data_IF_566760212529
#
_entry.id   IF_566760212529
#
_cell.length_a   1.000
_cell.length_b   1.000
_cell.length_c   1.000
_cell.angle_alpha   90.00
_cell.angle_beta   90.00
_cell.angle_gamma   90.00
#
_symmetry.space_group_name_H-M   'P 1'
#
loop_
_entity.id
_entity.type
_entity.pdbx_description
1 polymer ?
#
# COMPACT_ATOMS: atom_id res chain seq x y z
N UNK A 1 -75.79 15.59 31.98
CA UNK A 1 -74.52 14.98 30.90
C UNK A 1 -72.68 16.14 31.05
N UNK A 2 -72.43 16.82 32.41
CA UNK A 2 -71.47 17.10 32.87
C UNK A 2 -70.32 16.72 32.56
N UNK A 3 -70.05 15.50 33.10
CA UNK A 3 -69.02 14.57 33.33
C UNK A 3 -68.40 13.90 32.42
N UNK A 4 -69.02 13.83 31.21
CA UNK A 4 -68.31 12.87 30.00
C UNK A 4 -67.36 14.22 29.18
N UNK A 5 -68.07 15.21 28.85
CA UNK A 5 -66.98 16.37 28.32
C UNK A 5 -65.89 16.52 28.96
N UNK A 6 -65.08 16.48 30.46
CA UNK A 6 -63.97 17.11 30.91
C UNK A 6 -63.14 15.45 30.85
N UNK A 7 -63.95 14.26 30.09
CA UNK A 7 -62.81 13.19 30.21
C UNK A 7 -62.28 13.43 28.93
N UNK A 8 -63.04 13.62 28.15
CA UNK A 8 -62.62 13.99 26.49
C UNK A 8 -61.94 15.11 25.82
N UNK A 9 -61.84 16.24 27.35
CA UNK A 9 -61.37 17.43 27.62
C UNK A 9 -59.61 16.93 28.05
N UNK A 10 -59.33 16.07 29.14
CA UNK A 10 -58.59 15.81 29.32
C UNK A 10 -57.55 14.75 28.67
N UNK A 11 -58.32 13.83 27.72
CA UNK A 11 -57.72 12.85 26.55
C UNK A 11 -57.20 13.51 25.92
N UNK A 12 -57.58 14.91 25.32
CA UNK A 12 -57.20 16.05 24.22
C UNK A 12 -55.86 16.54 24.78
N UNK A 13 -55.67 17.02 25.86
CA UNK A 13 -54.88 17.69 26.67
C UNK A 13 -53.92 16.63 27.01
N UNK A 14 -53.81 15.59 26.91
CA UNK A 14 -52.82 14.39 27.05
C UNK A 14 -52.42 14.04 25.81
N UNK A 15 -52.98 13.96 24.81
CA UNK A 15 -52.60 14.01 23.32
C UNK A 15 -52.06 15.10 23.07
N UNK A 16 -52.18 16.13 23.32
CA UNK A 16 -51.48 17.40 22.60
C UNK A 16 -50.36 17.29 23.57
N UNK A 17 -49.70 16.80 24.37
CA UNK A 17 -48.59 16.75 25.18
C UNK A 17 -47.14 15.90 24.85
N UNK A 18 -48.24 14.86 23.85
CA UNK A 18 -47.27 14.19 23.27
C UNK A 18 -46.26 14.25 21.87
N UNK A 19 -46.71 15.22 21.62
CA UNK A 19 -46.48 16.19 20.08
C UNK A 19 -45.23 17.12 20.09
N UNK A 20 -45.30 17.61 21.48
CA UNK A 20 -44.09 18.69 21.81
C UNK A 20 -42.68 17.64 22.15
N UNK A 21 -43.02 16.49 22.11
CA UNK A 21 -41.72 15.69 23.02
C UNK A 21 -40.71 15.41 22.00
N UNK A 22 -41.65 15.14 20.83
CA UNK A 22 -40.28 14.42 19.87
C UNK A 22 -39.86 16.04 18.81
N UNK A 23 -38.53 16.68 19.93
CA UNK A 23 -37.73 17.64 18.81
C UNK A 23 -36.69 16.87 18.36
N UNK A 24 -36.53 17.24 16.97
CA UNK A 24 -35.74 16.50 15.94
C UNK A 24 -33.99 16.14 16.83
N UNK A 25 -33.71 16.96 17.47
CA UNK A 25 -32.72 16.82 18.45
C UNK A 25 -32.25 15.62 19.14
N UNK A 26 -33.14 15.31 19.43
CA UNK A 26 -33.36 13.78 20.52
C UNK A 26 -32.91 12.38 19.30
N UNK A 27 -33.21 12.56 18.19
CA UNK A 27 -33.11 11.33 17.09
C UNK A 27 -31.60 11.87 16.21
N UNK A 28 -30.58 13.01 16.42
CA UNK A 28 -29.44 13.27 16.23
C UNK A 28 -28.71 13.12 17.43
N UNK A 29 -28.84 12.21 17.30
CA UNK A 29 -27.41 11.49 18.70
C UNK A 29 -25.99 12.05 17.92
N UNK A 30 -25.44 12.82 17.67
CA UNK A 30 -23.53 13.22 18.20
C UNK A 30 -23.10 11.70 18.83
N UNK A 31 -22.86 11.00 18.40
CA UNK A 31 -21.47 9.53 18.49
C UNK A 31 -21.02 9.88 19.81
N UNK A 32 -21.06 9.91 21.35
CA UNK A 32 -20.45 10.13 22.02
C UNK A 32 -19.31 9.15 22.26
N UNK A 33 -17.88 9.51 22.35
CA UNK A 33 -16.92 8.67 22.40
C UNK A 33 -16.34 7.72 20.88
N UNK A 34 -16.53 8.64 19.85
CA UNK A 34 -16.34 8.68 18.85
C UNK A 34 -16.07 9.95 18.17
N UNK A 35 -14.44 10.07 17.89
CA UNK A 35 -14.17 11.44 16.83
C UNK A 35 -14.80 11.39 15.50
N UNK A 36 -15.54 12.16 15.48
CA UNK A 36 -16.40 12.71 14.13
C UNK A 36 -15.31 13.27 13.21
N UNK A 37 -14.95 13.18 12.31
CA UNK A 37 -13.79 13.65 11.18
C UNK A 37 -14.03 15.27 11.37
N UNK A 38 -15.24 15.76 11.12
CA UNK A 38 -15.38 17.50 11.92
C UNK A 38 -14.80 17.84 13.02
N UNK A 39 -14.44 16.98 14.17
CA UNK A 39 -13.54 17.27 15.44
C UNK A 39 -12.16 16.74 15.52
N UNK A 40 -12.02 15.52 14.83
CA UNK A 40 -10.88 15.15 15.11
C UNK A 40 -9.67 15.79 14.79
N UNK A 41 -9.01 16.77 13.89
CA UNK A 41 -8.01 17.69 13.50
C UNK A 41 -7.90 18.91 14.88
N UNK A 42 -6.97 18.63 15.91
CA UNK A 42 -7.37 19.68 16.94
C UNK A 42 -5.75 20.01 16.86
N UNK A 43 -4.84 19.25 17.15
CA UNK A 43 -3.58 19.75 17.10
C UNK A 43 -2.64 18.63 16.15
N UNK A 44 -1.65 18.94 16.36
CA UNK A 44 -0.49 18.46 15.71
C UNK A 44 -0.33 16.64 15.42
N UNK A 45 -0.68 16.32 16.88
CA UNK A 45 -0.62 14.73 17.01
C UNK A 45 -1.45 14.19 15.92
N UNK A 46 -2.37 14.95 16.32
CA UNK A 46 -4.09 14.04 15.30
C UNK A 46 -3.99 14.74 13.72
N UNK A 47 -2.76 15.65 13.54
CA UNK A 47 -2.65 16.28 11.86
C UNK A 47 -1.81 14.76 11.30
N UNK A 48 -0.91 14.13 12.36
CA UNK A 48 0.34 13.54 12.15
C UNK A 48 -0.12 11.96 12.04
N UNK A 49 -1.19 11.84 12.95
CA UNK A 49 -2.35 10.35 12.75
C UNK A 49 -2.57 10.46 11.26
N UNK A 50 -3.47 11.29 10.76
CA UNK A 50 -4.24 11.55 9.84
C UNK A 50 -3.26 11.41 8.20
N UNK A 51 -1.87 12.04 8.58
CA UNK A 51 -0.56 11.48 7.66
C UNK A 51 -0.27 10.23 7.41
N UNK A 52 -0.20 9.72 8.97
CA UNK A 52 0.39 8.13 9.00
C UNK A 52 -0.70 7.20 8.32
N UNK A 53 -1.89 7.56 8.53
CA UNK A 53 -2.81 6.93 7.71
C UNK A 53 -2.99 7.21 6.57
N UNK A 54 -2.27 7.67 5.89
CA UNK A 54 -2.16 8.41 4.48
C UNK A 54 -0.96 6.92 3.94
N UNK A 55 -0.12 7.18 4.94
CA UNK A 55 1.17 6.26 4.57
C UNK A 55 1.29 5.08 4.94
N UNK A 56 -0.05 4.48 5.69
CA UNK A 56 -0.56 2.92 5.79
C UNK A 56 -0.86 2.60 4.97
N UNK A 57 -1.76 3.25 3.95
CA UNK A 57 -2.56 2.47 2.75
C UNK A 57 -1.25 1.95 1.51
N UNK A 58 -0.02 2.53 2.10
CA UNK A 58 0.83 2.58 0.57
C UNK A 58 1.02 0.57 1.03
N UNK A 59 1.58 0.26 2.42
CA UNK A 59 1.36 -0.82 3.18
C UNK A 59 0.54 -1.64 3.07
N UNK A 60 -0.61 -1.46 2.95
CA UNK A 60 -1.97 -2.51 2.94
C UNK A 60 -1.82 -4.14 2.62
N UNK A 61 -1.51 -5.06 3.45
CA UNK A 61 -1.50 -6.14 3.47
C UNK A 61 -3.22 -6.57 2.44
N UNK A 62 -4.01 -5.78 1.76
CA UNK A 62 -4.90 -6.05 1.05
C UNK A 62 -6.31 -7.37 2.24
N UNK A 63 -7.57 -7.30 1.62
CA UNK A 63 -8.52 -8.10 1.74
C UNK A 63 -7.85 -9.25 1.07
N UNK A 64 -8.18 -10.95 1.85
CA UNK A 64 -7.59 -11.81 1.24
C UNK A 64 -6.46 -11.95 0.59
N UNK A 65 -5.08 -11.70 1.15
CA UNK A 65 -3.98 -11.94 0.75
C UNK A 65 -3.35 -11.36 -0.70
N UNK A 66 -4.56 -10.02 -1.20
CA UNK A 66 -4.49 -9.49 -2.57
C UNK A 66 -3.21 -8.57 -1.95
N UNK A 67 -2.18 -8.12 -2.71
CA UNK A 67 -1.29 -6.89 -2.57
C UNK A 67 -1.18 -6.09 -4.28
N UNK A 68 -0.61 -5.27 -4.16
CA UNK A 68 0.06 -4.59 -5.54
C UNK A 68 1.14 -5.51 -5.90
N UNK A 69 1.55 -5.94 -5.30
CA UNK A 69 3.28 -6.29 -5.46
C UNK A 69 2.90 -7.34 -6.03
N UNK A 70 1.85 -8.50 -5.44
CA UNK A 70 1.49 -10.55 -5.93
C UNK A 70 0.72 -10.22 -7.14
N UNK A 71 -0.27 -9.23 -7.16
CA UNK A 71 -0.55 -9.35 -8.21
C UNK A 71 -0.19 -8.88 -9.45
N UNK A 72 0.40 -7.85 -9.38
CA UNK A 72 1.37 -7.38 -10.91
C UNK A 72 2.49 -8.29 -10.76
N UNK A 73 3.16 -9.50 -9.99
CA UNK A 73 3.98 -10.46 -10.30
C UNK A 73 3.26 -11.70 -10.84
N UNK A 74 1.88 -12.00 -10.29
CA UNK A 74 1.10 -13.27 -10.53
C UNK A 74 0.59 -12.52 -12.22
N UNK A 75 0.49 -11.37 -12.72
CA UNK A 75 0.02 -10.89 -14.54
C UNK A 75 1.62 -11.09 -15.14
N UNK A 76 2.67 -11.27 -14.69
CA UNK A 76 3.93 -10.96 -15.20
C UNK A 76 3.99 -12.18 -16.10
N UNK A 77 5.37 -12.32 -17.03
CA UNK A 77 5.62 -13.42 -18.06
C UNK A 77 6.95 -14.11 -16.69
N UNK A 78 7.12 -13.31 -15.50
CA UNK A 78 7.93 -13.89 -14.71
C UNK A 78 7.48 -15.02 -13.56
N UNK A 79 6.27 -15.03 -13.20
CA UNK A 79 5.69 -15.62 -12.22
C UNK A 79 4.52 -16.10 -12.97
N UNK A 80 3.89 -17.37 -12.26
CA UNK A 80 2.64 -18.20 -12.36
C UNK A 80 1.85 -17.44 -10.73
N UNK A 81 0.56 -17.90 -10.80
CA UNK A 81 0.01 -17.54 -9.41
C UNK A 81 0.13 -18.80 -8.68
N UNK A 82 0.66 -20.04 -9.01
CA UNK A 82 1.04 -20.98 -8.24
C UNK A 82 -0.31 -21.24 -6.98
N UNK A 83 0.08 -21.67 -5.87
CA UNK A 83 -0.75 -21.59 -4.71
C UNK A 83 -1.14 -23.21 -4.38
N UNK A 84 -2.07 -23.60 -3.70
CA UNK A 84 -2.81 -24.92 -3.66
C UNK A 84 -3.35 -25.51 -4.66
N UNK A 85 -4.35 -24.28 -5.33
CA UNK A 85 -5.31 -25.07 -6.14
C UNK A 85 -5.29 -24.13 -6.99
N UNK A 86 -6.49 -24.49 -8.31
CA UNK A 86 -6.51 -23.67 -9.69
C UNK A 86 -7.56 -22.00 -8.46
N UNK A 87 -8.50 -22.71 -7.92
CA UNK A 87 -9.22 -21.59 -7.32
C UNK A 87 -8.49 -20.69 -5.80
N UNK A 88 -7.16 -21.05 -5.21
CA UNK A 88 -6.71 -20.48 -3.99
C UNK A 88 -6.11 -19.28 -4.74
N UNK A 89 -6.53 -18.51 -3.58
CA UNK A 89 -6.83 -16.53 -4.06
C UNK A 89 -6.73 -16.61 -5.26
N UNK A 90 -7.98 -16.56 -5.84
CA UNK A 90 -8.81 -16.80 -7.43
C UNK A 90 -8.39 -15.57 -7.52
N UNK A 91 -8.64 -14.30 -7.25
CA UNK A 91 -7.70 -13.26 -7.85
C UNK A 91 -6.78 -13.30 -8.21
N UNK A 92 -5.48 -13.88 -7.40
CA UNK A 92 -4.55 -14.10 -8.23
C UNK A 92 -4.39 -14.90 -9.61
N UNK A 93 -4.92 -16.14 -9.37
CA UNK A 93 -5.38 -17.06 -10.56
C UNK A 93 -5.90 -16.27 -12.17
N UNK A 94 -6.96 -15.79 -11.79
CA UNK A 94 -7.84 -15.02 -12.85
C UNK A 94 -6.68 -13.93 -13.84
N UNK A 95 -5.73 -13.36 -12.60
CA UNK A 95 -4.78 -12.44 -13.08
C UNK A 95 -3.67 -13.40 -14.24
N UNK A 96 -3.00 -14.26 -13.47
CA UNK A 96 -2.41 -14.90 -14.23
C UNK A 96 -2.67 -16.02 -15.31
N UNK A 97 -3.92 -16.07 -15.66
CA UNK A 97 -4.63 -17.17 -16.60
C UNK A 97 -5.22 -15.84 -17.53
N UNK A 98 -5.33 -14.30 -17.68
CA UNK A 98 -5.61 -13.17 -18.32
C UNK A 98 -7.71 -14.25 -18.10
N UNK A 99 -7.93 -14.33 -17.30
CA UNK A 99 -9.34 -14.69 -17.44
C UNK A 99 -10.18 -14.02 -16.62
N UNK A 100 -9.51 -12.53 -15.68
CA UNK A 100 -9.80 -11.41 -14.75
C UNK A 100 -11.46 -11.39 -15.25
N UNK A 101 -12.17 -10.84 -14.61
CA UNK A 101 -13.88 -10.07 -15.02
C UNK A 101 -13.71 -9.10 -14.57
N UNK A 102 -14.99 -8.03 -14.45
CA UNK A 102 -14.97 -6.81 -13.90
C UNK A 102 -15.67 -7.43 -12.50
N UNK A 103 -16.03 -8.54 -11.95
CA UNK A 103 -16.72 -9.50 -10.87
C UNK A 103 -15.23 -10.01 -10.04
N UNK A 104 -14.24 -10.91 -10.76
CA UNK A 104 -13.36 -11.67 -10.58
C UNK A 104 -11.79 -11.00 -10.86
N UNK A 105 -11.23 -10.97 -10.01
CA UNK A 105 -9.67 -10.37 -10.26
C UNK A 105 -9.40 -9.33 -9.01
N UNK A 106 -8.38 -9.09 -8.93
CA UNK A 106 -7.57 -8.21 -7.73
C UNK A 106 -8.28 -6.77 -8.11
N UNK A 107 -8.87 -6.29 -8.87
CA UNK A 107 -9.44 -4.66 -9.50
C UNK A 107 -9.86 -4.39 -7.85
N UNK A 108 -11.19 -5.19 -7.27
CA UNK A 108 -11.74 -4.41 -5.97
C UNK A 108 -10.62 -4.20 -5.13
N UNK A 109 -10.00 -4.81 -4.63
CA UNK A 109 -8.86 -4.54 -3.99
C UNK A 109 -7.80 -3.76 -4.00
N UNK A 110 -6.84 -2.96 -5.38
CA UNK A 110 -6.17 -2.09 -6.17
C UNK A 110 -7.15 -0.93 -6.18
N UNK A 111 -8.79 -1.59 -6.69
CA UNK A 111 -9.20 0.09 -6.69
C UNK A 111 -9.47 0.26 -4.78
N UNK A 112 -9.98 -0.05 -4.46
CA UNK A 112 -10.49 0.49 -2.96
C UNK A 112 -8.76 0.76 -2.29
N UNK A 113 -7.54 0.34 -2.18
CA UNK A 113 -6.65 0.85 -1.56
C UNK A 113 -6.29 2.27 -2.15
N UNK A 114 -6.18 2.64 -3.67
CA UNK A 114 -5.77 3.70 -4.28
C UNK A 114 -6.69 4.46 -4.04
N UNK A 115 -7.86 4.31 -4.00
CA UNK A 115 -9.42 5.32 -3.67
C UNK A 115 -9.52 5.80 -2.15
N UNK A 116 -8.88 4.49 -1.42
CA UNK A 116 -9.03 4.98 0.07
C UNK A 116 -7.36 5.94 0.13
N UNK A 117 -6.70 5.55 -0.26
CA UNK A 117 -5.59 6.58 -0.27
C UNK A 117 -5.81 8.16 -0.68
N UNK A 118 -6.87 8.35 -1.49
CA UNK A 118 -6.56 9.42 -2.25
C UNK A 118 -7.64 10.15 -1.26
N UNK A 119 -8.79 9.49 -0.84
CA UNK A 119 -9.62 10.14 0.00
C UNK A 119 -8.99 10.81 1.37
N UNK A 120 -8.30 9.31 2.30
CA UNK A 120 -7.59 10.26 3.28
C UNK A 120 -6.51 11.16 2.70
N UNK A 121 -5.54 12.08 1.77
CA UNK A 121 -5.26 12.39 1.49
C UNK A 121 -6.04 14.01 1.23
N UNK A 122 -6.85 13.87 0.30
CA UNK A 122 -8.11 14.90 0.21
C UNK A 122 -8.42 15.54 1.55
N UNK A 123 -8.94 14.69 2.70
CA UNK A 123 -9.52 14.94 3.77
C UNK A 123 -8.47 16.00 4.76
N UNK A 124 -7.26 15.30 4.43
CA UNK A 124 -5.73 15.65 5.52
C UNK A 124 -5.83 17.13 4.98
N UNK A 125 -5.69 17.40 3.68
CA UNK A 125 -5.39 18.55 2.72
C UNK A 125 -6.34 19.76 3.16
N UNK A 126 -7.78 19.63 3.38
CA UNK A 126 -8.69 20.32 3.71
C UNK A 126 -8.62 20.39 5.22
N UNK A 127 -8.48 19.80 5.57
CA UNK A 127 -8.24 20.08 7.24
C UNK A 127 -7.04 20.94 7.94
N UNK A 128 -6.05 20.54 7.48
CA UNK A 128 -5.09 20.95 7.96
C UNK A 128 -4.86 22.62 7.83
N UNK A 129 -5.32 23.24 6.83
CA UNK A 129 -5.49 24.82 7.65
C UNK A 129 -5.90 25.00 8.87
N UNK A 130 -6.80 24.56 9.25
CA UNK A 130 -7.66 24.92 10.49
C UNK A 130 -6.95 24.42 11.50
N UNK A 131 -5.71 23.59 11.87
CA UNK A 131 -5.30 23.25 12.62
C UNK A 131 -3.72 23.59 13.57
N UNK A 132 -4.16 23.61 14.89
CA UNK A 132 -3.60 24.60 15.70
C UNK A 132 -2.11 23.90 15.68
N UNK A 133 -0.77 24.27 14.96
CA UNK A 133 0.64 23.52 14.94
C UNK A 133 1.64 24.75 14.21
N UNK A 134 2.80 23.93 14.70
CA UNK A 134 3.83 24.70 13.44
C UNK A 134 3.92 24.68 12.29
N UNK A 135 3.82 25.66 11.46
CA UNK A 135 3.46 26.61 10.19
C UNK A 135 4.54 25.36 9.29
N UNK A 136 5.71 24.88 9.33
CA UNK A 136 6.78 24.32 8.55
C UNK A 136 6.37 22.95 8.78
N UNK A 137 5.63 22.41 9.67
CA UNK A 137 5.44 20.96 9.76
C UNK A 137 3.92 21.11 9.50
N UNK A 138 3.15 21.68 9.70
CA UNK A 138 2.18 21.81 8.84
C UNK A 138 2.40 21.92 6.82
N UNK A 139 3.12 23.10 6.43
CA UNK A 139 3.48 22.96 4.83
C UNK A 139 3.99 21.43 5.05
N UNK A 140 4.90 20.64 5.37
CA UNK A 140 5.73 19.81 4.66
C UNK A 140 4.23 18.54 4.81
N UNK A 141 3.99 18.24 5.93
CA UNK A 141 2.59 17.33 5.64
C UNK A 141 1.56 17.26 5.08
N UNK A 142 1.00 18.97 4.65
CA UNK A 142 0.31 19.09 3.76
C UNK A 142 1.13 18.40 2.07
N UNK A 143 2.47 18.33 1.49
CA UNK A 143 2.87 18.78 0.88
C UNK A 143 3.09 17.09 0.79
N UNK A 144 3.76 15.95 1.62
CA UNK A 144 3.45 14.98 1.85
C UNK A 144 2.16 14.16 1.37
N UNK A 145 0.89 14.75 1.94
CA UNK A 145 -0.41 14.01 1.73
C UNK A 145 -0.32 14.15 0.35
N UNK A 146 -0.27 15.43 -0.70
CA UNK A 146 -0.32 15.89 -1.89
C UNK A 146 0.42 14.64 -2.99
N UNK A 147 1.84 14.52 -2.28
CA UNK A 147 2.56 13.79 -3.41
C UNK A 147 2.33 12.28 -3.13
N UNK A 148 1.52 11.70 -1.90
CA UNK A 148 0.64 10.54 -1.50
C UNK A 148 -0.22 10.41 -2.54
N UNK A 149 -1.37 11.44 -2.87
CA UNK A 149 -2.40 11.44 -3.67
C UNK A 149 -2.11 11.25 -5.24
N UNK A 150 -0.70 12.27 -5.77
CA UNK A 150 -0.52 11.75 -6.78
C UNK A 150 0.02 9.99 -6.88
N UNK A 151 0.70 9.70 -5.83
CA UNK A 151 1.35 8.41 -5.81
C UNK A 151 0.26 7.32 -6.31
N UNK A 152 -1.10 7.66 -4.96
CA UNK A 152 -2.37 6.60 -5.59
C UNK A 152 -2.81 6.96 -7.03
N UNK A 153 -2.90 8.07 -7.57
CA UNK A 153 -3.40 8.20 -8.75
C UNK A 153 -2.66 7.79 -9.55
N UNK A 154 -1.05 8.12 -9.50
CA UNK A 154 -0.44 6.68 -10.63
C UNK A 154 -0.09 5.58 -10.44
N UNK A 155 -0.84 4.84 -9.46
CA UNK A 155 -1.60 3.10 -9.57
C UNK A 155 -2.28 3.12 -10.11
N UNK A 156 -3.49 3.81 -10.02
CA UNK A 156 -4.70 4.34 -10.68
C UNK A 156 -5.21 3.96 -12.04
N UNK A 157 -4.58 5.43 -12.77
CA UNK A 157 -4.38 5.57 -14.39
C UNK A 157 -3.31 4.36 -14.79
N UNK A 158 -2.41 3.56 -14.15
CA UNK A 158 -2.22 2.97 -15.08
C UNK A 158 -2.44 1.82 -14.91
N UNK A 159 -3.55 1.15 -14.00
CA UNK A 159 -4.20 -0.10 -13.88
C UNK A 159 -5.03 0.45 -14.38
N UNK A 160 -6.23 1.33 -14.29
CA UNK A 160 -7.66 1.40 -14.71
C UNK A 160 -7.72 2.72 -15.78
N UNK A 161 -6.87 3.21 -16.19
CA UNK A 161 -6.73 4.18 -17.56
C UNK A 161 -7.98 5.40 -16.97
N UNK A 162 -9.43 5.44 -16.82
CA UNK A 162 -10.21 6.09 -16.72
C UNK A 162 -10.65 6.21 -15.42
N UNK A 163 -10.28 6.68 -14.57
CA UNK A 163 -10.82 6.82 -12.90
C UNK A 163 -11.34 8.22 -12.84
N UNK A 164 -11.93 8.58 -12.00
CA UNK A 164 -12.92 9.63 -10.99
C UNK A 164 -11.53 10.77 -11.02
N UNK A 165 -11.65 11.38 -11.07
CA UNK A 165 -10.57 12.86 -10.56
C UNK A 165 -10.87 13.35 -9.22
N UNK A 166 -10.16 13.20 -8.44
CA UNK A 166 -10.89 13.50 -7.00
C UNK A 166 -10.48 14.74 -6.63
N UNK A 167 -10.29 15.88 -6.25
CA UNK A 167 -9.13 16.70 -5.76
C UNK A 167 -9.29 17.16 -4.36
N UNK A 168 -10.92 16.97 -3.52
CA UNK A 168 -11.35 17.53 -2.63
C UNK A 168 -12.21 15.84 -2.08
N UNK A 169 -12.51 16.21 -0.85
CA UNK A 169 -13.75 15.15 -0.08
C UNK A 169 -14.97 15.83 -0.68
N UNK A 170 -15.58 14.38 -0.97
CA UNK A 170 -17.24 14.37 -1.58
C UNK A 170 -17.88 14.01 -1.04
N UNK A 171 -19.12 15.10 -0.26
CA UNK A 171 -20.26 14.49 0.74
C UNK A 171 -20.38 13.14 0.06
N UNK A 172 -21.26 12.24 0.77
CA UNK A 172 -21.89 10.87 -0.32
C UNK A 172 -22.97 11.37 -0.86
N UNK A 173 -23.50 11.99 -0.91
CA UNK A 173 -25.07 12.55 -1.41
C UNK A 173 -24.47 12.71 -3.06
N UNK A 174 -23.13 13.07 -3.45
CA UNK A 174 -22.55 13.65 -4.65
C UNK A 174 -22.27 12.57 -4.92
N UNK A 175 -21.66 11.71 -4.42
CA UNK A 175 -20.79 10.49 -4.88
C UNK A 175 -21.02 9.47 -6.05
N UNK A 176 -22.49 9.48 -6.26
CA UNK A 176 -22.69 8.80 -7.47
C UNK A 176 -22.88 10.20 -8.89
N UNK A 177 -22.50 11.14 -8.77
CA UNK A 177 -22.66 12.74 -9.61
C UNK A 177 -21.34 12.26 -10.80
N UNK A 178 -20.28 11.35 -9.76
CA UNK A 178 -19.12 11.70 -10.80
C UNK A 178 -18.86 10.46 -12.00
N UNK A 179 -18.36 11.67 -12.85
CA UNK A 179 -17.59 10.77 -13.70
C UNK A 179 -16.42 10.23 -14.14
N UNK A 180 -15.97 9.42 -14.99
CA UNK A 180 -14.51 9.29 -15.20
C UNK A 180 -13.89 10.31 -15.86
N UNK A 181 -12.64 10.65 -15.97
CA UNK A 181 -11.52 11.57 -15.96
C UNK A 181 -10.85 10.34 -17.22
N UNK A 182 -10.29 11.45 -18.17
CA UNK A 182 -9.62 10.93 -19.24
C UNK A 182 -8.24 10.90 -18.45
N UNK A 183 -7.13 9.84 -18.98
CA UNK A 183 -5.61 9.84 -18.39
C UNK A 183 -4.71 11.05 -18.06
N UNK A 184 -4.50 11.54 -19.48
CA UNK A 184 -4.54 12.81 -19.48
C UNK A 184 -4.76 13.79 -18.58
N UNK A 185 -6.18 14.15 -18.29
CA UNK A 185 -6.38 15.09 -16.96
C UNK A 185 -5.71 14.12 -15.90
N UNK A 186 -6.06 12.68 -15.12
CA UNK A 186 -5.23 12.29 -14.01
C UNK A 186 -3.81 12.76 -14.05
N UNK A 187 -2.97 12.63 -14.86
CA UNK A 187 -1.87 12.70 -15.06
C UNK A 187 -1.00 13.76 -15.27
N UNK A 188 -1.39 15.16 -15.65
CA UNK A 188 -1.61 16.46 -14.80
C UNK A 188 -1.95 16.83 -13.64
N UNK A 189 -3.03 16.05 -13.35
CA UNK A 189 -3.38 16.25 -11.59
C UNK A 189 -2.24 15.84 -10.77
N UNK A 190 -1.24 14.37 -11.09
CA UNK A 190 -0.50 13.59 -10.58
C UNK A 190 0.97 14.60 -10.63
N UNK A 191 1.17 15.65 -12.03
CA UNK A 191 2.56 16.24 -12.18
C UNK A 191 2.33 17.17 -11.67
N UNK A 192 1.43 18.07 -11.15
CA UNK A 192 1.07 19.50 -10.11
C UNK A 192 0.90 19.01 -8.94
N UNK A 193 0.49 18.23 -8.51
CA UNK A 193 0.51 17.47 -7.15
C UNK A 193 2.20 17.48 -6.82
N UNK A 194 2.86 16.56 -7.51
CA UNK A 194 4.56 16.57 -7.17
C UNK A 194 5.13 17.30 -7.48
N UNK A 195 4.70 18.53 -8.57
CA UNK A 195 5.43 19.68 -8.55
C UNK A 195 5.04 20.95 -7.49
N UNK A 196 4.24 20.80 -6.94
CA UNK A 196 3.59 21.45 -6.20
C UNK A 196 4.22 20.91 -4.53
N UNK A 197 4.39 19.61 -4.39
CA UNK A 197 4.98 19.22 -3.07
C UNK A 197 7.01 19.27 -3.10
N UNK A 198 7.06 19.00 -4.35
CA UNK A 198 8.88 19.77 -4.70
C UNK A 198 9.31 21.13 -4.54
N UNK A 199 8.57 22.07 -5.11
CA UNK A 199 8.48 23.60 -4.62
C UNK A 199 8.39 23.82 -2.93
N UNK A 200 8.05 22.99 -2.20
CA UNK A 200 7.74 22.93 -0.69
C UNK A 200 9.38 23.18 -0.18
N UNK A 201 9.80 24.04 0.33
CA UNK A 201 11.04 23.94 1.32
C UNK A 201 11.33 23.35 2.50
N UNK A 202 10.10 22.92 2.78
CA UNK A 202 9.88 21.96 4.40
C UNK A 202 9.82 20.58 4.12
N UNK A 203 10.10 19.88 2.58
CA UNK A 203 10.27 18.28 2.33
C UNK A 203 11.79 18.54 2.25
N UNK A 204 12.21 17.59 3.20
CA UNK A 204 13.81 17.18 3.46
C UNK A 204 14.36 16.51 2.60
N UNK A 205 15.41 17.02 2.23
CA UNK A 205 16.75 16.14 1.54
C UNK A 205 16.85 14.78 1.87
N UNK A 206 16.90 14.43 3.27
CA UNK A 206 17.37 13.38 3.96
C UNK A 206 16.28 13.70 5.03
N UNK A 207 16.23 12.09 5.54
CA UNK A 207 15.19 12.17 7.04
C UNK A 207 16.16 11.27 8.14
N UNK A 208 15.93 11.80 9.33
CA UNK A 208 16.66 10.74 10.22
C UNK A 208 16.39 9.21 9.85
N UNK A 209 16.23 7.90 9.59
CA UNK A 209 16.06 6.26 9.47
C UNK A 209 15.66 6.33 10.48
N UNK A 210 15.82 6.74 11.66
CA UNK A 210 15.35 6.01 12.74
C UNK A 210 13.80 6.45 13.54
N UNK A 211 13.41 7.60 13.07
CA UNK A 211 12.43 8.43 13.52
C UNK A 211 11.27 8.39 12.07
N UNK A 212 12.19 9.05 11.09
CA UNK A 212 10.84 8.95 10.10
C UNK A 212 11.50 8.09 8.72
N UNK A 213 12.06 7.18 8.88
CA UNK A 213 12.56 6.23 7.41
C UNK A 213 11.14 5.77 6.93
N UNK A 214 10.97 5.74 5.44
CA UNK A 214 9.63 5.57 4.76
C UNK A 214 8.86 7.10 4.57
N UNK A 215 8.96 7.90 4.93
CA UNK A 215 8.54 9.43 5.01
C UNK A 215 9.40 10.40 3.52
N UNK A 216 8.33 10.80 2.27
CA UNK A 216 9.03 11.23 1.57
C UNK A 216 9.98 12.63 1.61
N UNK A 217 10.96 12.35 0.89
CA UNK A 217 12.21 13.29 0.48
C UNK A 217 11.86 14.22 -0.34
N UNK A 218 12.64 15.38 -1.30
CA UNK A 218 12.70 15.74 -2.06
C UNK A 218 13.48 14.61 -3.22
N UNK A 219 14.47 13.87 -2.71
CA UNK A 219 14.92 13.00 -4.03
C UNK A 219 13.89 11.64 -4.25
N UNK A 220 12.72 11.34 -3.10
CA UNK A 220 11.73 10.41 -3.56
C UNK A 220 10.65 10.87 -4.71
N UNK A 221 10.45 12.31 -4.05
CA UNK A 221 9.70 12.87 -4.90
C UNK A 221 10.16 12.54 -6.88
N UNK A 222 11.19 13.54 -6.77
CA UNK A 222 12.22 13.69 -7.99
C UNK A 222 12.25 12.31 -9.00
N UNK A 223 11.88 10.91 -7.98
CA UNK A 223 11.90 9.71 -8.61
C UNK A 223 10.59 9.26 -9.02
N UNK A 224 9.55 9.69 -8.34
CA UNK A 224 8.04 9.45 -8.22
C UNK A 224 7.68 10.43 -9.82
N UNK A 225 8.02 11.63 -9.85
CA UNK A 225 7.72 12.42 -11.09
C UNK A 225 8.65 12.20 -12.11
N UNK A 226 9.84 11.81 -12.21
CA UNK A 226 10.83 11.02 -13.16
C UNK A 226 9.97 9.85 -13.79
N UNK A 227 9.53 8.83 -12.86
CA UNK A 227 8.71 7.94 -13.42
C UNK A 227 7.26 7.96 -13.94
N UNK A 228 6.60 8.67 -13.72
CA UNK A 228 5.65 9.75 -14.25
C UNK A 228 5.85 10.12 -15.36
N UNK A 229 6.85 10.88 -15.66
CA UNK A 229 7.11 11.30 -17.15
C UNK A 229 7.73 10.20 -18.10
N UNK A 230 8.34 9.49 -17.61
CA UNK A 230 8.89 8.40 -18.12
C UNK A 230 7.72 7.51 -18.64
N UNK A 231 6.94 7.08 -17.91
CA UNK A 231 5.07 6.52 -18.51
C UNK A 231 4.71 6.97 -19.17
N UNK A 232 4.74 8.48 -19.08
CA UNK A 232 4.21 9.24 -20.43
C UNK A 232 5.23 9.68 -21.44
N UNK A 233 5.94 9.39 -21.75
CA UNK A 233 7.15 9.71 -23.03
C UNK A 233 7.89 10.49 -22.91
N UNK A 234 7.82 11.19 -21.77
CA UNK A 234 8.06 12.78 -21.83
C UNK A 234 9.89 12.71 -21.35
N UNK A 235 10.41 11.79 -21.91
CA UNK A 235 12.00 11.40 -21.99
C UNK A 235 13.14 12.32 -21.15
N UNK A 236 13.08 13.70 -21.58
CA UNK A 236 13.88 14.80 -21.66
C UNK A 236 13.44 14.93 -19.99
N UNK A 237 12.05 15.28 -19.74
CA UNK A 237 12.06 15.56 -18.24
C UNK A 237 11.65 14.20 -17.37
N UNK A 238 11.96 13.25 -17.79
CA UNK A 238 12.30 12.07 -17.03
C UNK A 238 13.54 11.91 -16.64
N UNK A 239 14.29 12.38 -18.26
CA UNK A 239 15.86 12.31 -17.54
C UNK A 239 16.21 13.34 -16.23
N UNK A 240 15.96 14.33 -16.62
CA UNK A 240 15.79 15.75 -16.05
C UNK A 240 15.84 15.51 -14.27
N UNK A 241 14.20 14.66 -13.88
CA UNK A 241 14.12 14.18 -12.55
C UNK A 241 15.40 13.30 -12.17
N UNK A 242 15.60 12.06 -13.26
CA UNK A 242 16.52 10.80 -12.86
C UNK A 242 17.44 11.66 -12.55
N UNK A 243 18.41 12.62 -13.19
CA UNK A 243 19.66 13.14 -12.31
C UNK A 243 19.75 13.66 -11.11
N UNK A 244 18.55 14.39 -10.96
CA UNK A 244 18.67 14.59 -9.52
C UNK A 244 18.55 13.83 -8.61
N UNK A 245 17.99 12.75 -8.72
CA UNK A 245 18.09 11.56 -7.78
C UNK A 245 19.35 10.81 -7.91
N UNK A 246 20.09 10.48 -8.89
CA UNK A 246 21.20 9.64 -9.68
C UNK A 246 22.79 10.30 -9.31
N UNK A 247 22.36 11.90 -9.20
CA UNK A 247 23.71 12.66 -8.86
C UNK A 247 24.29 12.65 -10.65
N UNK A 248 25.33 12.92 -10.78
CA UNK A 248 26.46 13.21 -11.73
C UNK A 248 26.93 11.48 -11.99
N UNK A 249 27.05 10.57 -11.65
CA UNK A 249 27.56 8.94 -11.99
C UNK A 249 25.96 8.11 -11.19
N UNK A 250 25.39 7.33 -12.00
CA UNK A 250 24.42 6.66 -11.44
C UNK A 250 25.08 5.62 -10.59
N UNK A 251 24.51 5.15 -9.43
CA UNK A 251 25.14 4.49 -8.79
C UNK A 251 26.13 4.83 -7.78
N UNK A 252 26.74 5.66 -8.10
CA UNK A 252 27.58 6.59 -6.84
C UNK A 252 27.20 7.28 -5.99
N UNK A 253 27.34 7.55 -4.83
CA UNK A 253 26.90 8.38 -3.68
C UNK A 253 26.22 9.94 -4.47
N UNK A 254 24.99 10.06 -4.19
CA UNK A 254 24.56 11.43 -4.55
C UNK A 254 24.70 12.16 -3.15
N UNK A 255 25.88 13.28 -3.35
CA UNK A 255 25.85 13.87 -2.10
C UNK A 255 25.11 14.80 -1.37
N UNK A 256 23.49 15.16 -2.00
CA UNK A 256 22.50 15.89 -1.53
C UNK A 256 21.60 15.02 -1.36
N UNK A 257 21.34 13.55 -2.05
CA UNK A 257 20.06 12.79 -1.10
C UNK A 257 20.01 11.87 -0.48
N UNK A 258 21.83 11.26 -0.50
CA UNK A 258 22.79 10.01 -0.17
C UNK A 258 22.79 8.50 -0.68
N UNK A 259 21.71 8.86 -1.43
CA UNK A 259 21.41 7.56 -2.34
C UNK A 259 22.80 6.97 -3.30
N UNK A 260 22.90 5.37 -3.05
CA UNK A 260 24.34 5.14 -3.21
C UNK A 260 23.76 2.93 -3.53
N UNK A 261 24.25 2.50 -4.70
CA UNK A 261 24.07 1.21 -4.77
C UNK A 261 24.54 0.90 -3.33
N UNK A 262 24.62 -0.71 -3.19
CA UNK A 262 24.75 -1.42 -2.51
C UNK A 262 26.29 -2.21 -2.88
N UNK A 263 26.90 -2.60 -2.73
CA UNK A 263 28.12 -3.02 -3.02
C UNK A 263 27.87 -4.59 -3.36
N UNK A 264 26.87 -5.38 -2.53
CA UNK A 264 26.39 -6.73 -2.65
C UNK A 264 24.97 -6.85 -2.90
N UNK A 265 24.12 -6.85 -4.32
CA UNK A 265 22.69 -7.24 -4.53
C UNK A 265 22.48 -7.84 -3.31
N UNK A 266 22.72 -8.87 -2.92
CA UNK A 266 21.90 -9.89 -2.11
C UNK A 266 21.60 -9.29 -0.59
N UNK A 267 22.55 -7.94 -0.25
CA UNK A 267 22.05 -7.55 0.94
C UNK A 267 20.96 -6.41 0.52
N UNK A 268 20.45 -6.27 -0.28
CA UNK A 268 18.55 -5.50 -0.52
C UNK A 268 17.85 -6.04 -0.01
N UNK A 269 17.93 -7.70 0.25
CA UNK A 269 17.11 -8.95 0.48
C UNK A 269 17.12 -8.97 2.17
N UNK A 270 17.68 -8.47 3.18
CA UNK A 270 17.85 -8.88 4.02
C UNK A 270 17.07 -7.80 5.01
N UNK A 271 15.94 -8.68 5.97
CA UNK A 271 15.21 -7.85 6.77
C UNK A 271 16.21 -7.02 7.78
N UNK A 272 17.32 -6.97 7.63
CA UNK A 272 17.83 -6.06 8.85
C UNK A 272 18.30 -5.13 8.30
N UNK A 273 18.20 -4.59 7.53
CA UNK A 273 19.19 -3.45 6.28
C UNK A 273 17.89 -2.76 5.82
N UNK A 274 16.99 -2.27 6.22
CA UNK A 274 15.96 -1.69 5.75
C UNK A 274 16.44 0.07 5.81
N UNK A 275 15.33 0.85 4.90
CA UNK A 275 15.76 2.53 4.46
C UNK A 275 17.76 2.21 4.28
N UNK A 276 18.22 1.18 3.36
CA UNK A 276 19.72 1.43 3.20
C UNK A 276 20.13 2.58 1.89
N UNK A 277 21.30 2.32 2.09
CA UNK A 277 21.74 3.57 0.97
C UNK A 277 20.74 3.67 -0.74
N UNK A 278 20.62 2.31 -0.83
CA UNK A 278 19.48 2.41 -2.46
C UNK A 278 18.31 2.30 -2.19
N UNK A 279 17.65 2.77 -1.23
CA UNK A 279 16.31 2.94 -1.02
C UNK A 279 16.02 4.18 -0.77
N UNK A 280 15.13 4.32 -2.05
CA UNK A 280 14.57 5.95 -2.14
C UNK A 280 13.30 6.51 -1.32
N UNK A 281 12.13 4.83 -1.25
CA UNK A 281 10.88 5.25 -0.91
C UNK A 281 10.95 3.55 -0.60
N UNK A 282 10.61 3.13 0.65
CA UNK A 282 10.59 2.06 1.03
C UNK A 282 9.03 1.49 2.14
N UNK A 283 8.54 0.97 1.70
CA UNK A 283 7.30 0.68 3.06
C UNK A 283 8.00 -0.52 3.98
N UNK A 284 7.27 0.76 5.11
CA UNK A 284 7.70 0.00 6.46
C UNK A 284 6.76 -1.24 7.14
N UNK A 285 7.23 -2.50 6.89
CA UNK A 285 6.86 -3.40 7.67
C UNK A 285 7.50 -4.00 9.26
N UNK A 286 6.32 -4.50 9.51
CA UNK A 286 6.69 -4.55 11.24
C UNK A 286 6.16 -5.76 11.46
N UNK A 287 6.63 -6.93 12.51
CA UNK A 287 6.92 -7.77 12.80
C UNK A 287 6.06 -7.97 14.68
N UNK A 288 5.96 -6.20 15.14
CA UNK A 288 5.21 -6.00 16.89
C UNK A 288 3.93 -5.48 16.56
N UNK A 289 2.96 -5.43 15.69
CA UNK A 289 1.70 -5.27 14.71
C UNK A 289 0.95 -6.67 15.66
N UNK A 290 0.00 -6.30 16.62
CA UNK A 290 -0.77 -7.80 16.46
C UNK A 290 -1.76 -8.38 15.55
N UNK A 291 -1.16 -8.22 14.50
CA UNK A 291 -2.08 -8.90 13.48
C UNK A 291 -2.50 -10.31 13.67
N UNK A 292 -3.57 -11.26 13.00
CA UNK A 292 -3.78 -12.00 13.34
C UNK A 292 -4.14 -12.85 11.66
N UNK A 293 -4.42 -13.93 11.40
CA UNK A 293 -5.07 -14.65 10.32
C UNK A 293 -6.71 -14.33 10.44
N UNK A 294 -7.13 -13.52 11.45
CA UNK A 294 -8.64 -13.46 10.84
C UNK A 294 -8.80 -12.08 10.87
N UNK A 295 -7.72 -11.23 10.56
CA UNK A 295 -7.99 -10.03 9.87
C UNK A 295 -6.38 -9.48 9.54
N UNK A 296 -6.50 -9.91 8.36
CA UNK A 296 -4.77 -9.88 7.27
C UNK A 296 -4.63 -8.53 7.37
N UNK A 297 -5.88 -7.40 6.98
CA UNK A 297 -5.76 -6.39 6.62
C UNK A 297 -5.33 -5.28 8.15
N UNK A 298 -5.38 -6.14 9.29
CA UNK A 298 -5.11 -5.55 10.41
C UNK A 298 -3.68 -6.13 10.73
N UNK A 299 -2.86 -6.43 10.19
CA UNK A 299 -1.60 -6.64 10.00
C UNK A 299 -0.51 -5.44 9.31
N UNK A 300 0.81 -4.96 10.09
CA UNK A 300 1.84 -4.71 9.72
C UNK A 300 2.88 -5.27 9.14
N UNK A 301 2.42 -6.54 9.05
CA UNK A 301 3.31 -7.76 8.98
C UNK A 301 3.76 -7.90 7.16
N UNK A 302 4.14 -8.55 6.55
CA UNK A 302 4.56 -8.51 5.15
C UNK A 302 4.50 -10.23 4.83
N UNK A 303 2.99 -9.85 4.12
CA UNK A 303 2.26 -11.10 3.84
C UNK A 303 3.10 -12.22 2.64
N UNK A 304 3.94 -11.47 1.43
CA UNK A 304 4.83 -11.99 0.35
C UNK A 304 5.62 -12.95 1.09
N UNK A 305 6.24 -12.49 2.64
CA UNK A 305 7.04 -13.71 3.24
C UNK A 305 6.41 -15.01 3.19
N UNK A 306 5.00 -14.99 3.29
CA UNK A 306 4.34 -16.59 3.39
C UNK A 306 4.02 -16.90 2.49
N UNK A 307 3.56 -16.18 1.33
CA UNK A 307 2.78 -16.20 0.06
C UNK A 307 3.60 -17.26 -1.16
N UNK A 308 4.98 -16.82 -0.99
CA UNK A 308 5.71 -16.75 -1.94
C UNK A 308 7.17 -18.51 -1.52
N UNK A 309 6.52 -18.99 -0.02
CA UNK A 309 7.44 -19.79 0.65
C UNK A 309 6.78 -20.91 0.10
N UNK A 310 8.19 -22.36 -0.07
CA UNK A 310 7.78 -23.50 -0.17
C UNK A 310 6.60 -24.10 0.52
N UNK A 311 5.57 -25.08 0.02
CA UNK A 311 5.07 -25.85 0.89
C UNK A 311 5.41 -26.68 1.71
N UNK A 312 5.57 -27.47 2.86
CA UNK A 312 5.46 -28.09 3.63
C UNK A 312 7.08 -28.38 3.81
N UNK A 313 8.03 -27.40 3.93
CA UNK A 313 9.67 -26.87 3.19
C UNK A 313 10.28 -28.19 4.71
N UNK A 314 11.23 -28.43 4.39
CA UNK A 314 11.94 -29.46 5.66
C UNK A 314 13.80 -29.20 5.18
N UNK A 315 14.74 -28.96 5.51
CA UNK A 315 15.61 -29.18 6.10
C UNK A 315 16.20 -29.98 6.61
N UNK A 316 16.93 -30.95 5.47
CA UNK A 316 17.70 -32.58 5.78
C UNK A 316 18.68 -31.78 5.81
N UNK A 317 19.66 -31.50 5.74
CA UNK A 317 20.65 -31.25 6.09
C UNK A 317 21.47 -29.87 6.80
N UNK A 318 22.43 -29.47 7.45
CA UNK A 318 22.65 -28.15 8.25
C UNK A 318 23.23 -26.78 7.22
N UNK A 319 23.49 -27.47 5.98
CA UNK A 319 23.70 -26.39 5.02
C UNK A 319 22.29 -26.09 4.02
N UNK A 320 21.41 -26.31 4.76
CA UNK A 320 19.92 -26.11 3.61
C UNK A 320 19.76 -24.76 3.71
N UNK A 321 18.84 -24.21 2.78
CA UNK A 321 18.64 -22.58 3.32
C UNK A 321 17.85 -22.68 4.25
N UNK A 322 17.54 -21.58 5.16
CA UNK A 322 16.77 -21.16 6.40
C UNK A 322 15.74 -20.70 5.42
N UNK A 323 14.88 -21.65 5.26
CA UNK A 323 13.14 -21.17 4.67
C UNK A 323 12.15 -21.62 5.72
N UNK A 324 10.80 -20.96 6.28
CA UNK A 324 9.46 -21.33 6.46
C UNK A 324 8.88 -22.12 5.20
N UNK A 325 7.85 -22.91 5.80
CA UNK A 325 6.86 -23.13 4.80
C UNK A 325 5.62 -22.35 5.19
N UNK A 326 5.11 -22.25 3.50
CA UNK A 326 4.37 -21.02 2.92
C UNK A 326 3.48 -21.61 2.06
N UNK A 327 2.73 -20.97 1.19
CA UNK A 327 1.51 -21.12 -0.04
C UNK A 327 1.69 -21.49 -0.76
N UNK A 328 3.24 -21.58 -1.50
CA UNK A 328 4.16 -21.56 -2.86
C UNK A 328 3.35 -20.63 -4.01
N UNK A 329 2.87 -19.22 -3.86
CA UNK A 329 2.02 -18.71 -4.90
C UNK A 329 3.41 -18.05 -5.52
N UNK A 330 3.49 -17.80 -6.40
CA UNK A 330 4.18 -16.71 -7.37
C UNK A 330 5.52 -17.70 -7.75
N UNK A 331 5.23 -19.09 -7.91
CA UNK A 331 6.79 -19.59 -8.36
C UNK A 331 7.67 -19.00 -9.73
N UNK A 332 8.41 -19.18 -9.45
CA UNK A 332 9.62 -18.38 -10.86
C UNK A 332 9.22 -19.28 -12.48
N UNK A 333 8.81 -18.66 -13.29
CA UNK A 333 8.73 -19.50 -14.80
C UNK A 333 10.06 -19.92 -14.51
N UNK A 334 10.15 -20.62 -15.93
CA UNK A 334 11.04 -21.66 -15.96
C UNK A 334 12.43 -20.44 -17.30
N UNK A 335 11.29 -19.68 -17.88
CA UNK A 335 12.08 -18.49 -18.74
C UNK A 335 12.76 -17.65 -17.97
N UNK A 336 12.34 -17.18 -16.88
CA UNK A 336 13.10 -16.35 -16.15
C UNK A 336 14.36 -16.86 -15.50
N UNK A 337 14.19 -18.32 -15.18
CA UNK A 337 15.26 -18.54 -14.63
C UNK A 337 16.33 -19.41 -15.52
N UNK A 338 15.99 -19.64 -16.80
CA UNK A 338 17.06 -19.50 -17.77
C UNK A 338 17.58 -18.65 -18.38
N UNK A 339 16.81 -17.24 -18.18
CA UNK A 339 17.28 -16.24 -18.11
C UNK A 339 18.41 -15.21 -17.59
N UNK A 340 18.17 -15.55 -16.03
CA UNK A 340 19.60 -15.38 -15.56
C UNK A 340 20.11 -16.11 -14.55
N UNK A 341 20.27 -17.33 -15.21
CA UNK A 341 20.43 -18.67 -14.15
C UNK A 341 21.97 -18.82 -14.55
N UNK A 342 22.81 -17.54 -14.88
CA UNK A 342 24.02 -17.30 -15.02
C UNK A 342 24.41 -15.91 -14.41
N UNK A 343 23.75 -15.33 -14.00
CA UNK A 343 23.52 -13.88 -13.95
C UNK A 343 24.11 -14.11 -12.15
N UNK A 344 24.89 -12.72 -11.58
CA UNK A 344 25.02 -13.21 -9.99
C UNK A 344 23.64 -12.36 -9.40
N UNK A 345 22.76 -12.08 -10.11
CA UNK A 345 21.76 -11.61 -8.91
C UNK A 345 20.56 -12.71 -9.17
N UNK A 346 20.58 -14.14 -9.90
CA UNK A 346 20.32 -15.44 -9.54
C UNK A 346 19.81 -15.81 -8.10
N UNK A 347 21.23 -15.94 -7.25
CA UNK A 347 21.09 -16.87 -6.14
C UNK A 347 20.47 -15.84 -5.11
N UNK A 348 19.98 -14.62 -5.72
CA UNK A 348 19.22 -13.71 -4.86
C UNK A 348 18.06 -13.87 -4.99
N UNK A 349 17.56 -14.16 -6.30
CA UNK A 349 16.50 -13.87 -6.66
C UNK A 349 15.43 -15.05 -6.81
N UNK A 350 16.33 -16.23 -7.12
CA UNK A 350 15.88 -17.88 -7.23
C UNK A 350 15.96 -18.96 -5.96
N UNK A 351 15.53 -19.41 -5.48
CA UNK A 351 15.26 -20.88 -4.52
C UNK A 351 14.79 -21.84 -5.34
N UNK A 352 15.87 -22.68 -5.78
CA UNK A 352 16.00 -23.68 -6.54
C UNK A 352 15.74 -25.07 -5.61
N UNK A 353 14.26 -25.24 -5.32
CA UNK A 353 13.91 -26.46 -4.00
C UNK A 353 14.18 -27.36 -4.91
N UNK A 354 13.89 -27.92 -6.39
CA UNK A 354 14.28 -29.09 -6.57
C UNK A 354 15.39 -29.30 -7.03
N UNK A 355 16.66 -28.93 -6.82
CA UNK A 355 17.74 -29.03 -7.37
C UNK A 355 18.20 -29.13 -5.87
N UNK A 356 17.65 -28.56 -4.36
CA UNK A 356 17.57 -29.23 -3.36
C UNK A 356 17.02 -30.66 -2.76
N UNK A 357 15.93 -30.50 -3.19
CA UNK A 357 15.09 -32.23 -3.39
C UNK A 357 16.18 -33.10 -3.85
N UNK A 358 16.30 -33.19 -5.09
CA UNK A 358 17.33 -33.93 -5.73
C UNK A 358 19.03 -34.17 -4.90
N UNK A 359 19.47 -33.15 -4.55
CA UNK A 359 20.59 -33.70 -3.70
C UNK A 359 20.48 -33.88 -2.16
N UNK A 360 19.53 -34.15 -1.84
CA UNK A 360 19.06 -33.95 -0.21
C UNK A 360 19.42 -33.26 0.53
N UNK A 361 18.70 -32.21 0.28
CA UNK A 361 19.46 -30.84 0.94
C UNK A 361 18.57 -30.63 2.01
N UNK A 362 17.05 -30.43 1.18
CA UNK A 362 16.13 -30.48 2.02
C UNK A 362 15.15 -30.77 1.08
N UNK A 363 13.34 -30.89 1.64
CA UNK A 363 12.33 -31.77 1.24
C UNK A 363 11.42 -30.70 0.79
N UNK A 364 10.41 -30.81 0.17
CA UNK A 364 9.61 -29.94 -0.10
C UNK A 364 8.59 -30.25 -0.73
N UNK A 365 6.66 -29.94 -0.81
CA UNK A 365 5.83 -30.49 -1.16
C UNK A 365 5.32 -29.82 -2.61
N UNK A 366 5.57 -30.25 -4.00
CA UNK A 366 4.61 -29.31 -4.82
C UNK A 366 3.31 -29.45 -4.91
N UNK A 367 3.08 -27.83 -5.31
CA UNK A 367 1.91 -27.19 -5.39
C UNK A 367 1.59 -27.12 -6.77
N UNK A 368 0.44 -26.08 -7.04
CA UNK A 368 -0.43 -25.78 -8.07
C UNK A 368 0.90 -25.27 -9.08
N UNK A 369 0.70 -25.37 -10.26
CA UNK A 369 1.38 -24.66 -11.39
C UNK A 369 3.07 -24.52 -10.98
N UNK A 370 3.58 -25.74 -10.01
CA UNK A 370 5.56 -25.74 -9.32
C UNK A 370 6.06 -26.00 -10.34
N UNK A 371 7.04 -24.94 -10.21
CA UNK A 371 8.45 -25.43 -11.13
C UNK A 371 9.23 -25.54 -10.77
N UNK A 372 9.50 -26.03 -9.59
CA UNK A 372 10.60 -26.15 -8.48
C UNK A 372 11.47 -24.93 -8.48
N UNK A 373 11.13 -23.98 -9.21
CA UNK A 373 11.84 -22.65 -8.68
C UNK A 373 10.99 -21.73 -7.63
N UNK A 374 11.52 -21.27 -6.70
CA UNK A 374 10.67 -20.24 -5.73
C UNK A 374 10.95 -18.81 -5.76
N UNK A 375 10.49 -17.34 -5.73
CA UNK A 375 10.62 -16.25 -5.79
C UNK A 375 11.40 -16.15 -4.14
N UNK A 376 12.84 -16.09 -3.97
CA UNK A 376 13.79 -16.44 -3.16
C UNK A 376 14.22 -15.04 -2.26
N UNK A 377 13.83 -13.80 -3.22
CA UNK A 377 14.19 -12.02 -2.77
C UNK A 377 12.89 -12.50 -1.30
N UNK A 378 11.78 -12.85 -1.53
CA UNK A 378 11.08 -12.41 -0.62
C UNK A 378 10.35 -13.67 0.74
N UNK A 379 11.14 -15.16 0.29
CA UNK A 379 10.65 -16.13 1.00
C UNK A 379 11.28 -16.22 2.63
N UNK A 380 9.93 -16.28 3.48
CA UNK A 380 10.38 -16.18 4.71
C UNK A 380 11.11 -17.40 5.37
N UNK A 381 11.95 -16.61 6.48
CA UNK A 381 12.80 -17.34 6.93
C UNK A 381 12.97 -17.65 8.69
N UNK A 382 13.19 -18.85 8.80
CA UNK A 382 12.96 -19.08 10.59
C UNK A 382 13.96 -18.38 11.20
N UNK A 383 14.78 -17.35 11.31
CA UNK A 383 15.73 -16.43 11.58
C UNK A 383 14.85 -15.25 11.62
N UNK A 384 14.20 -14.83 10.87
CA UNK A 384 12.96 -13.52 11.22
C UNK A 384 11.89 -13.97 11.24
N UNK A 385 11.17 -15.00 12.11
CA UNK A 385 10.00 -15.57 12.39
C UNK A 385 9.71 -14.72 13.62
N UNK A 386 8.56 -13.97 13.72
CA UNK A 386 8.45 -13.55 14.99
C UNK A 386 8.08 -14.25 16.15
N UNK A 387 9.15 -14.14 17.04
CA UNK A 387 8.45 -14.61 18.25
C UNK A 387 7.47 -14.47 19.47
N UNK A 388 6.51 -13.14 18.92
CA UNK A 388 5.79 -12.69 19.47
C UNK A 388 4.33 -13.74 19.00
N UNK A 389 3.27 -13.08 19.53
CA UNK A 389 1.83 -14.20 19.56
C UNK A 389 0.85 -13.76 18.36
N UNK A 390 1.18 -12.74 17.49
CA UNK A 390 0.90 -12.35 16.23
C UNK A 390 1.11 -12.78 14.64
#
# INVERSE_FOLDING_TARGET
MKKKNIKYLSFFLAGSLTLMACKKSFLDVTPKGTNLESNYYRNQTEAFNGLVAIYDVVGWQGGGFVTKENAMDAGSDDHYAGGGNATDINDLQVFSNYTLSPSVGPSYELWRAGFSGVFRANVLIQKLPGVPMDANLKSRYKSEATALRAYFYFDLVRLFKYVPLLTESIPADKIYDIEQAAPAAVYKQIEDDLKAALADNNIPDKVDVTVDGGRLTKGALHALLGKVYLYEQKWAEAATEFKEVNGATPGQENSKYGYKLLSDFASLWKTSNKFNSESILEVGHSSKSAGSWDCIACTEGNVMNIIVGPRDYKALKPNAPDYISGYSFLPVTKNLFDAIHFDPRNKATVANLDSLKANGIADYTPAYMNTGYFLGKFAGRLSDKTTGGG
#
